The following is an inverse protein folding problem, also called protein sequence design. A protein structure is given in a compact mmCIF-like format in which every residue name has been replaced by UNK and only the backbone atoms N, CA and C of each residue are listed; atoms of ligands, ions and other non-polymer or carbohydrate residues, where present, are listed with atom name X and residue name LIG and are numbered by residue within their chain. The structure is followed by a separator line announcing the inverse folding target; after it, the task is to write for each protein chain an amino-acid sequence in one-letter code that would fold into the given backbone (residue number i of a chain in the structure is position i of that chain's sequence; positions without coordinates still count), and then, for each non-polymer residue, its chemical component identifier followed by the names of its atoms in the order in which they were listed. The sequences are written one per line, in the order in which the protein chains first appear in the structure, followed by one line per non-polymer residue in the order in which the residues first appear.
data_IF_949244940436
#
_entry.id   IF_949244940436
#
_cell.length_a   1.000
_cell.length_b   1.000
_cell.length_c   1.000
_cell.angle_alpha   90.00
_cell.angle_beta   90.00
_cell.angle_gamma   90.00
#
_symmetry.space_group_name_H-M   'P 1'
#
loop_
_entity.id
_entity.type
_entity.pdbx_description
1 polymer ?
#
# COMPACT_ATOMS: atom_id res chain seq x y z
N UNK A 1 0.17 -4.67 10.49
CA UNK A 1 -0.21 -3.63 8.88
C UNK A 1 -1.19 -5.16 8.29
N UNK A 2 -2.26 -4.85 8.68
CA UNK A 2 -3.33 -5.89 8.56
C UNK A 2 -3.98 -5.55 6.76
N UNK A 3 -4.33 -4.32 6.14
CA UNK A 3 -5.43 -4.27 5.23
C UNK A 3 -4.15 -4.78 3.84
N UNK A 4 -2.85 -4.24 4.61
CA UNK A 4 -1.72 -4.73 2.97
C UNK A 4 -1.52 -6.28 3.08
N UNK A 5 -1.35 -6.61 4.25
CA UNK A 5 -1.32 -8.27 3.91
C UNK A 5 -2.57 -9.24 3.49
N UNK A 6 -3.75 -8.38 3.18
CA UNK A 6 -4.61 -8.65 2.94
C UNK A 6 -5.09 -8.53 1.14
N UNK A 7 -4.09 -7.97 0.87
CA UNK A 7 -3.87 -7.03 -0.36
C UNK A 7 -5.08 -6.21 -1.06
N UNK A 8 -5.53 -5.29 0.42
CA UNK A 8 -5.78 -3.63 0.37
C UNK A 8 -5.00 -2.98 -0.57
N UNK A 9 -5.44 -1.96 -1.39
CA UNK A 9 -4.64 -1.20 -1.85
C UNK A 9 -5.10 0.24 -0.81
N UNK A 10 -3.93 0.92 -0.74
CA UNK A 10 -4.18 1.87 0.32
C UNK A 10 -4.26 3.64 -0.45
N UNK A 11 -5.32 4.15 -0.14
CA UNK A 11 -5.09 5.41 -0.49
C UNK A 11 -5.05 6.46 0.74
N UNK A 12 -4.07 7.33 1.02
CA UNK A 12 -3.75 7.73 2.46
C UNK A 12 -2.89 8.54 2.53
N UNK A 13 -2.64 9.52 3.38
CA UNK A 13 -1.70 10.37 3.63
C UNK A 13 0.21 9.89 3.71
N UNK A 14 0.79 10.87 4.35
CA UNK A 14 2.13 10.19 4.79
C UNK A 14 2.34 10.43 5.86
N UNK A 15 1.83 9.52 7.06
CA UNK A 15 1.55 9.44 8.22
C UNK A 15 2.08 8.22 9.15
N UNK A 16 3.10 8.58 10.30
CA UNK A 16 3.72 6.83 10.63
C UNK A 16 4.60 6.20 9.85
N UNK A 17 3.84 5.04 9.65
CA UNK A 17 3.94 3.98 9.34
C UNK A 17 4.27 3.80 7.98
N UNK A 18 3.68 4.84 7.25
CA UNK A 18 3.20 4.87 5.82
C UNK A 18 4.30 5.30 4.77
N UNK A 19 5.15 6.69 5.59
CA UNK A 19 7.02 6.94 5.30
C UNK A 19 7.98 5.84 5.15
N UNK A 20 7.44 4.99 6.07
CA UNK A 20 8.73 3.58 5.35
C UNK A 20 7.68 2.43 4.03
N UNK A 21 6.64 2.76 3.58
CA UNK A 21 6.32 1.85 2.84
C UNK A 21 6.94 2.49 0.97
N UNK A 22 7.19 1.64 0.20
CA UNK A 22 7.14 2.14 -1.30
C UNK A 22 5.56 2.21 -1.89
N UNK A 23 5.00 3.21 -1.92
CA UNK A 23 3.88 3.22 -2.72
C UNK A 23 3.45 3.30 -4.00
N UNK A 24 4.63 3.03 -4.63
CA UNK A 24 4.47 2.72 -6.39
C UNK A 24 4.39 1.20 -6.89
N UNK A 25 2.85 1.57 -7.32
CA UNK A 25 1.93 0.12 -7.63
C UNK A 25 1.49 -0.25 -6.38
N UNK A 26 1.50 -0.23 -5.76
CA UNK A 26 1.24 -0.71 -4.29
C UNK A 26 -0.14 0.33 -3.52
N UNK A 27 0.07 1.54 -3.61
CA UNK A 27 -1.19 2.45 -3.24
C UNK A 27 -0.90 3.84 -3.91
N UNK A 28 -1.39 4.79 -2.99
CA UNK A 28 -1.36 6.55 -3.32
C UNK A 28 -1.44 7.18 -2.45
N UNK A 29 -0.80 8.20 -2.16
CA UNK A 29 -0.27 9.37 -1.48
C UNK A 29 -1.14 10.24 -1.87
N UNK A 30 -1.87 11.18 -0.68
CA UNK A 30 -2.33 12.23 -0.62
C UNK A 30 -1.99 13.30 -0.09
N UNK A 31 -2.24 14.55 -0.41
CA UNK A 31 -1.54 15.93 0.05
C UNK A 31 -2.16 15.90 1.32
N UNK A 32 -1.52 16.13 2.33
CA UNK A 32 -2.19 16.48 3.97
C UNK A 32 -2.62 17.75 4.04
N UNK A 33 -1.93 19.09 3.36
CA UNK A 33 -2.58 20.11 2.87
C UNK A 33 -3.50 20.18 2.36
N UNK A 34 -4.06 19.58 1.41
CA UNK A 34 -5.56 19.43 0.41
C UNK A 34 -5.66 17.82 0.36
N UNK A 35 -5.79 17.19 1.49
CA UNK A 35 -6.79 16.30 1.19
C UNK A 35 -7.78 15.73 0.44
N UNK A 36 -9.05 16.71 0.36
CA UNK A 36 -9.98 16.44 -0.42
C UNK A 36 -9.99 16.74 -1.69
N UNK A 37 -8.68 17.84 -2.19
CA UNK A 37 -8.22 18.26 -3.59
C UNK A 37 -8.16 16.82 -4.35
N UNK A 38 -6.70 16.41 -3.78
CA UNK A 38 -6.12 15.66 -3.56
C UNK A 38 -6.59 13.78 -3.74
N UNK A 39 -7.42 13.87 -3.17
CA UNK A 39 -8.20 12.57 -3.29
C UNK A 39 -9.12 12.69 -4.76
N UNK A 40 -9.97 13.54 -4.51
CA UNK A 40 -10.80 13.62 -5.69
C UNK A 40 -10.07 13.44 -7.33
N UNK A 41 -8.68 14.42 -7.56
CA UNK A 41 -7.90 13.84 -8.26
C UNK A 41 -7.56 12.52 -8.90
N UNK A 42 -6.91 11.94 -7.44
CA UNK A 42 -6.34 10.75 -7.43
C UNK A 42 -7.58 9.72 -8.43
N UNK A 43 -8.42 10.06 -7.37
CA UNK A 43 -9.66 9.01 -7.77
C UNK A 43 -10.31 8.87 -9.38
N UNK A 44 -10.39 10.21 -9.77
CA UNK A 44 -11.18 10.75 -11.14
C UNK A 44 -10.14 10.23 -12.27
N UNK A 45 -8.68 10.75 -11.97
CA UNK A 45 -7.64 10.04 -12.75
C UNK A 45 -7.19 8.94 -12.58
N UNK A 46 -6.44 8.65 -11.38
CA UNK A 46 -5.80 7.12 -11.74
C UNK A 46 -6.66 5.92 -11.27
N UNK A 47 -7.10 6.27 -9.91
CA UNK A 47 -7.86 5.00 -9.55
C UNK A 47 -9.33 4.21 -10.18
N UNK A 48 -10.23 5.24 -10.31
CA UNK A 48 -11.00 4.67 -11.45
C UNK A 48 -10.43 3.79 -12.64
N UNK A 49 -9.77 4.47 -13.14
CA UNK A 49 -9.18 4.25 -14.49
C UNK A 49 -8.28 2.75 -14.22
N UNK A 50 -7.82 2.58 -13.00
CA UNK A 50 -7.00 1.12 -12.51
C UNK A 50 -8.00 0.32 -12.06
N UNK A 51 -9.02 0.71 -11.60
CA UNK A 51 -10.31 -0.17 -11.27
C UNK A 51 -11.12 -1.11 -11.87
N UNK A 52 -10.97 -0.09 -13.25
CA UNK A 52 -12.69 -0.54 -13.75
C UNK A 52 -11.75 -0.68 -15.31
N UNK A 53 -10.51 -0.97 -15.62
CA UNK A 53 -10.12 -1.67 -16.73
C UNK A 53 -10.16 -3.14 -16.81
N UNK A 54 -10.98 -3.88 -17.67
CA UNK A 54 -10.72 -4.97 -17.30
C UNK A 54 -10.47 -5.61 -18.70
N UNK A 55 -9.74 -7.02 -18.53
CA UNK A 55 -8.95 -7.31 -19.89
C UNK A 55 -10.15 -8.45 -20.73
N UNK A 56 -10.09 -9.45 -21.53
CA UNK A 56 -10.79 -10.58 -22.17
C UNK A 56 -11.51 -11.13 -21.93
N UNK A 57 -11.07 -11.38 -20.44
CA UNK A 57 -11.55 -12.31 -19.08
C UNK A 57 -12.30 -11.77 -18.32
N UNK A 58 -12.20 -10.33 -18.46
CA UNK A 58 -13.60 -9.35 -17.36
C UNK A 58 -12.55 -9.13 -15.94
N UNK A 59 -11.79 -9.73 -16.08
CA UNK A 59 -10.39 -9.35 -14.49
C UNK A 59 -9.83 -7.99 -14.31
N UNK A 60 -9.49 -7.04 -13.64
CA UNK A 60 -9.15 -6.42 -13.54
C UNK A 60 -7.27 -6.14 -13.21
N UNK A 61 -6.67 -6.36 -14.20
CA UNK A 61 -5.20 -6.99 -14.33
C UNK A 61 -4.10 -6.22 -13.63
N UNK A 62 -4.77 -5.07 -13.91
CA UNK A 62 -3.74 -3.74 -12.85
C UNK A 62 -3.80 -3.76 -11.84
N UNK A 63 -5.18 -3.94 -11.08
CA UNK A 63 -5.39 -3.98 -9.95
C UNK A 63 -4.73 -5.25 -8.93
N UNK A 64 -5.13 -6.81 -10.11
CA UNK A 64 -4.87 -7.55 -9.01
C UNK A 64 -3.55 -7.54 -8.50
N UNK A 65 -2.61 -7.19 -9.90
CA UNK A 65 -0.77 -6.88 -9.46
C UNK A 65 -0.31 -5.62 -8.19
N UNK A 66 -1.37 -5.24 -8.33
CA UNK A 66 -1.40 -3.90 -6.89
C UNK A 66 -1.63 -4.80 -5.22
N UNK A 67 -2.85 -5.78 -5.51
CA UNK A 67 -3.18 -6.06 -4.64
C UNK A 67 -1.87 -7.35 -4.29
N UNK A 68 -1.35 -7.73 -4.84
CA UNK A 68 -0.48 -8.31 -5.15
C UNK A 68 0.97 -8.03 -4.16
N UNK A 69 1.42 -6.83 -5.04
CA UNK A 69 2.75 -6.12 -4.41
C UNK A 69 2.52 -5.25 -3.04
N UNK A 70 0.97 -4.95 -2.87
CA UNK A 70 0.26 -4.83 -1.21
C UNK A 70 1.09 -5.96 -0.49
N UNK A 71 0.56 -7.06 -1.08
CA UNK A 71 0.35 -8.45 0.10
C UNK A 71 1.86 -8.36 0.15
N UNK A 72 2.89 -8.50 -0.76
CA UNK A 72 4.43 -8.26 -0.59
C UNK A 72 5.09 -7.34 0.09
N UNK A 73 4.48 -6.20 -0.11
CA UNK A 73 4.42 -4.43 0.94
C UNK A 73 4.71 -5.35 2.30
N UNK A 74 3.74 -6.34 2.55
CA UNK A 74 3.52 -6.34 4.17
C UNK A 74 4.47 -7.08 5.33
N UNK A 75 5.77 -8.01 4.44
CA UNK A 75 6.53 -8.51 4.68
C UNK A 75 7.51 -7.86 5.57
N UNK A 76 7.71 -6.14 5.13
CA UNK A 76 8.74 -5.36 5.77
C UNK A 76 7.89 -5.16 7.37
N UNK A 77 6.68 -5.31 7.84
CA UNK A 77 5.77 -4.57 8.45
C UNK A 77 5.50 -5.99 9.60
N UNK A 78 6.09 -6.96 9.48
CA UNK A 78 5.64 -8.77 9.87
C UNK A 78 6.26 -8.40 11.48
N UNK A 79 5.42 -8.62 12.29
CA UNK A 79 6.19 -8.81 13.81
C UNK A 79 7.23 -10.00 14.04
N UNK A 80 7.32 -10.74 13.26
CA UNK A 80 8.14 -11.58 13.17
C UNK A 80 9.56 -11.16 13.17
N UNK A 81 9.71 -10.17 11.86
CA UNK A 81 10.94 -9.53 11.76
C UNK A 81 10.95 -8.35 12.80
N UNK A 82 10.28 -7.34 13.54
CA UNK A 82 10.13 -7.18 14.96
C UNK A 82 11.22 -7.37 15.83
N UNK A 83 10.53 -8.73 16.51
CA UNK A 83 11.10 -9.10 17.32
C UNK A 83 12.37 -9.67 16.90
N UNK A 84 13.17 -10.58 16.02
CA UNK A 84 14.47 -10.87 15.40
C UNK A 84 15.60 -9.34 15.84
N UNK A 85 14.48 -8.26 15.28
CA UNK A 85 15.28 -7.06 15.03
C UNK A 85 15.61 -6.43 16.79
N UNK A 86 14.70 -6.53 17.84
CA UNK A 86 14.66 -6.59 19.22
C UNK A 86 15.76 -7.15 19.66
N UNK A 87 15.47 -8.79 19.56
CA UNK A 87 16.15 -9.79 20.43
C UNK A 87 17.81 -9.27 19.85
N UNK A 88 18.17 -9.27 18.68
CA UNK A 88 19.85 -8.84 18.39
C UNK A 88 20.13 -7.80 18.67
N UNK A 89 19.57 -6.06 18.52
CA UNK A 89 19.94 -5.12 18.76
C UNK A 89 19.99 -4.69 20.31
N UNK A 90 18.72 -5.28 21.67
CA UNK A 90 18.67 -5.11 22.68
C UNK A 90 18.73 -5.96 24.07
N UNK A 91 19.12 -7.64 23.26
CA UNK A 91 18.91 -8.75 24.21
C UNK A 91 19.74 -9.74 24.31
N UNK A 92 20.28 -9.57 22.97
CA UNK A 92 21.35 -11.10 22.67
C UNK A 92 22.36 -10.40 21.97
N UNK A 93 23.75 -10.09 22.10
CA UNK A 93 25.27 -9.97 21.81
C UNK A 93 25.41 -10.98 21.57
#
# INVERSE_FOLDING_TARGET
MKAISNGVINCTILDGWTYEANWENTGWTLDPDNVYASFYYLLETKITSTYYSRDEFGLPKKWIEMMRKSIKLSDQFSTERVLEEYKKLLYIN
#
